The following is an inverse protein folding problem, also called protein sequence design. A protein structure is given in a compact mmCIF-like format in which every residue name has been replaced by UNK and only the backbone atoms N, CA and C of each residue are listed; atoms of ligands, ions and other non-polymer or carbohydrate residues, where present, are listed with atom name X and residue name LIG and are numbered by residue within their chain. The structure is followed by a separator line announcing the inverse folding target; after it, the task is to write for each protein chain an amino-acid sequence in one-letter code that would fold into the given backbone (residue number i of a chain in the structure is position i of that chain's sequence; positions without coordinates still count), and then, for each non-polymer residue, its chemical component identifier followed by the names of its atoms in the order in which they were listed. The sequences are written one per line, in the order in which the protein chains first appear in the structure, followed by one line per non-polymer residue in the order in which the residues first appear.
data_IF_590395097180
#
_entry.id   IF_590395097180
#
_cell.length_a   1.000
_cell.length_b   1.000
_cell.length_c   1.000
_cell.angle_alpha   90.00
_cell.angle_beta   90.00
_cell.angle_gamma   90.00
#
_symmetry.space_group_name_H-M   'P 1'
#
loop_
_entity.id
_entity.type
_entity.pdbx_description
1 polymer ?
#
# COMPACT_ATOMS: atom_id res chain seq x y z
N UNK A 1 -30.63 25.27 1.07
CA UNK A 1 -29.55 25.81 0.85
C UNK A 1 -29.24 25.49 -1.36
N UNK A 2 -29.36 26.65 -2.05
CA UNK A 2 -29.02 25.80 -3.12
C UNK A 2 -27.86 25.43 -3.26
N UNK A 3 -27.47 24.37 -4.35
CA UNK A 3 -26.58 23.72 -4.57
C UNK A 3 -26.00 24.98 -5.92
N UNK A 4 -24.54 25.13 -5.83
CA UNK A 4 -24.21 26.43 -6.90
C UNK A 4 -23.87 25.23 -7.50
N UNK A 5 -24.18 24.85 -8.74
CA UNK A 5 -23.55 24.26 -9.43
C UNK A 5 -22.15 24.73 -10.05
N UNK A 6 -21.73 23.58 -9.61
CA UNK A 6 -19.69 24.00 -9.82
C UNK A 6 -19.57 25.00 -11.13
N UNK A 7 -19.09 25.81 -11.24
CA UNK A 7 -18.18 25.97 -12.48
C UNK A 7 -17.58 25.47 -13.51
N UNK A 8 -17.59 24.74 -14.55
CA UNK A 8 -16.41 24.42 -15.67
C UNK A 8 -15.78 25.48 -16.34
N UNK A 9 -14.61 25.18 -16.45
CA UNK A 9 -13.85 26.52 -17.13
C UNK A 9 -12.72 26.18 -18.29
N UNK A 10 -12.13 27.10 -18.90
CA UNK A 10 -11.23 26.81 -19.49
C UNK A 10 -10.06 26.85 -19.10
N UNK A 11 -9.31 25.98 -18.54
CA UNK A 11 -7.56 25.76 -18.02
C UNK A 11 -6.97 26.68 -18.44
N UNK A 12 -7.17 27.26 -19.79
CA UNK A 12 -5.90 28.36 -20.51
C UNK A 12 -6.26 29.66 -20.07
N UNK A 13 -8.00 29.75 -19.37
CA UNK A 13 -7.77 31.69 -18.61
C UNK A 13 -7.33 31.49 -17.51
N UNK A 14 -6.76 30.58 -16.76
CA UNK A 14 -6.16 30.61 -15.20
C UNK A 14 -4.71 30.23 -15.53
N UNK A 15 -3.80 29.98 -16.53
CA UNK A 15 -2.73 29.28 -16.44
C UNK A 15 -2.05 30.27 -17.62
N UNK A 16 -0.73 30.73 -17.21
CA UNK A 16 0.21 30.91 -18.01
C UNK A 16 1.45 30.26 -18.58
N UNK A 17 2.16 30.67 -19.25
CA UNK A 17 3.39 29.73 -19.81
C UNK A 17 4.70 30.42 -18.80
N UNK A 18 5.31 29.44 -18.55
CA UNK A 18 6.49 29.95 -18.53
C UNK A 18 7.86 29.24 -19.25
N UNK A 19 8.76 30.13 -19.34
CA UNK A 19 9.73 29.99 -20.64
C UNK A 19 11.50 30.77 -20.31
N UNK A 20 11.39 31.12 -18.94
CA UNK A 20 12.41 31.27 -17.75
C UNK A 20 13.71 30.48 -18.19
N UNK A 21 14.87 30.84 -18.42
CA UNK A 21 15.78 29.76 -18.61
C UNK A 21 17.28 30.21 -18.27
N UNK A 22 18.47 28.87 -18.02
CA UNK A 22 19.23 29.19 -17.35
C UNK A 22 20.40 29.61 -17.80
N UNK A 23 19.95 30.92 -18.26
CA UNK A 23 20.93 31.55 -19.90
C UNK A 23 22.21 32.29 -18.85
N UNK A 24 22.10 32.20 -17.65
CA UNK A 24 23.31 33.00 -17.05
C UNK A 24 24.33 31.76 -15.82
N UNK A 25 23.69 30.53 -16.15
CA UNK A 25 24.26 29.16 -15.97
C UNK A 25 24.71 28.84 -14.31
N UNK A 26 23.38 29.59 -14.12
CA UNK A 26 23.37 29.42 -12.13
C UNK A 26 23.38 27.92 -11.67
N UNK A 27 22.62 27.13 -12.37
CA UNK A 27 21.81 25.99 -12.14
C UNK A 27 22.86 25.06 -12.84
N UNK A 28 23.28 23.73 -11.99
CA UNK A 28 23.91 22.79 -12.04
C UNK A 28 23.42 21.92 -13.41
N UNK A 29 24.32 20.49 -13.30
CA UNK A 29 23.63 19.00 -13.28
C UNK A 29 22.61 18.54 -12.03
N UNK A 30 23.26 18.92 -11.09
CA UNK A 30 22.70 18.52 -9.51
C UNK A 30 20.74 18.92 -9.49
N UNK A 31 20.76 20.33 -10.42
CA UNK A 31 19.35 21.15 -10.23
C UNK A 31 18.63 20.05 -11.89
N UNK A 32 19.27 19.71 -12.47
CA UNK A 32 18.36 19.06 -13.96
C UNK A 32 17.75 17.78 -13.35
N UNK A 33 16.39 18.15 -13.81
CA UNK A 33 15.18 17.53 -13.04
C UNK A 33 14.44 17.00 -14.52
N UNK A 34 13.89 15.71 -14.86
CA UNK A 34 13.14 14.56 -15.62
C UNK A 34 11.91 14.92 -15.42
N UNK A 35 10.94 14.24 -15.86
CA UNK A 35 9.29 14.53 -15.61
C UNK A 35 8.81 12.88 -15.70
N UNK A 36 8.86 12.12 -14.36
CA UNK A 36 8.26 10.33 -14.43
C UNK A 36 6.74 10.50 -15.39
N UNK A 37 6.42 9.41 -15.85
CA UNK A 37 4.67 9.11 -16.22
C UNK A 37 4.41 8.87 -14.56
N UNK A 38 4.85 8.69 -13.41
CA UNK A 38 4.22 8.34 -12.50
C UNK A 38 3.70 9.96 -11.56
N UNK A 39 4.17 11.04 -12.55
CA UNK A 39 3.63 12.32 -12.29
C UNK A 39 4.34 13.52 -11.42
N UNK A 40 5.93 12.39 -11.06
CA UNK A 40 7.36 13.40 -10.04
C UNK A 40 8.19 13.31 -10.78
N UNK A 41 9.13 14.24 -10.60
CA UNK A 41 10.06 15.10 -10.63
C UNK A 41 11.39 14.07 -10.42
N UNK A 42 12.12 13.29 -11.29
CA UNK A 42 13.13 12.36 -11.07
C UNK A 42 14.79 13.36 -11.44
N UNK A 43 15.06 12.46 -11.00
CA UNK A 43 16.97 13.12 -11.50
C UNK A 43 17.01 12.74 -12.78
N UNK A 44 17.28 13.38 -13.57
CA UNK A 44 17.39 12.93 -15.35
C UNK A 44 18.03 11.69 -15.37
N UNK A 45 17.81 10.87 -15.98
CA UNK A 45 18.57 9.30 -16.59
C UNK A 45 19.22 9.82 -18.20
N UNK A 46 18.77 10.69 -18.64
CA UNK A 46 19.72 10.89 -19.77
C UNK A 46 21.26 11.39 -19.75
N UNK A 47 21.77 10.83 -20.44
CA UNK A 47 23.32 11.27 -20.35
C UNK A 47 23.41 12.96 -20.75
N UNK A 48 24.03 13.47 -20.14
CA UNK A 48 24.28 14.95 -19.76
C UNK A 48 25.73 15.59 -20.49
N UNK A 49 27.02 14.36 -20.32
CA UNK A 49 28.52 14.53 -20.90
C UNK A 49 27.64 15.51 -21.84
N UNK A 50 28.69 16.72 -22.21
CA UNK A 50 28.93 17.98 -23.04
C UNK A 50 27.64 18.35 -23.48
N UNK A 51 26.51 18.38 -22.58
CA UNK A 51 25.29 18.79 -22.72
C UNK A 51 25.52 20.24 -22.15
N UNK A 52 25.12 21.93 -23.29
CA UNK A 52 25.22 23.00 -22.36
C UNK A 52 23.35 22.85 -21.75
N UNK A 53 23.82 23.34 -20.51
CA UNK A 53 22.55 23.62 -19.62
C UNK A 53 21.91 25.32 -20.06
N UNK A 54 22.36 26.10 -20.48
CA UNK A 54 22.11 26.49 -20.73
C UNK A 54 20.52 27.60 -21.65
N UNK A 55 20.50 26.46 -22.39
CA UNK A 55 18.69 26.69 -23.09
C UNK A 55 17.98 25.59 -22.60
N UNK A 56 18.45 25.22 -20.98
CA UNK A 56 17.27 24.59 -20.28
C UNK A 56 16.31 25.79 -19.50
N UNK A 57 15.17 25.11 -18.93
CA UNK A 57 13.79 26.07 -18.57
C UNK A 57 14.40 25.92 -17.14
N UNK A 58 14.31 26.94 -16.55
CA UNK A 58 13.50 26.90 -14.59
C UNK A 58 12.45 26.97 -14.46
N UNK A 59 12.42 25.80 -13.35
CA UNK A 59 11.16 25.10 -12.72
C UNK A 59 11.20 25.87 -11.26
N UNK A 60 10.49 26.90 -11.15
CA UNK A 60 10.09 27.74 -9.57
C UNK A 60 9.32 26.50 -8.88
N UNK A 61 9.47 26.92 -7.83
CA UNK A 61 8.16 26.20 -6.54
C UNK A 61 6.99 26.74 -7.33
N UNK A 62 6.19 25.81 -6.48
CA UNK A 62 4.52 25.73 -7.48
C UNK A 62 4.41 25.59 -8.95
N UNK A 63 5.42 25.86 -10.33
CA UNK A 63 5.59 25.86 -10.93
C UNK A 63 5.06 24.32 -11.50
N UNK A 64 4.79 24.05 -13.07
CA UNK A 64 4.35 22.85 -13.70
C UNK A 64 5.83 22.89 -14.37
N UNK A 65 5.78 20.92 -15.01
CA UNK A 65 6.16 21.33 -16.33
C UNK A 65 5.77 20.00 -16.48
N UNK A 66 5.27 19.91 -18.17
CA UNK A 66 4.95 18.34 -18.76
C UNK A 66 5.60 18.24 -20.64
N UNK A 67 5.82 17.11 -20.53
CA UNK A 67 6.48 16.81 -21.99
C UNK A 67 5.22 16.69 -23.14
N UNK A 68 5.13 17.35 -23.99
CA UNK A 68 4.55 17.34 -25.19
C UNK A 68 4.33 15.90 -25.97
N UNK A 69 5.44 15.06 -25.94
CA UNK A 69 4.91 14.24 -26.76
C UNK A 69 4.78 12.87 -25.84
N UNK A 70 3.40 12.56 -26.38
CA UNK A 70 2.71 11.37 -25.40
C UNK A 70 2.69 10.31 -25.85
N UNK A 71 3.42 9.98 -27.18
CA UNK A 71 3.14 8.61 -28.14
C UNK A 71 4.47 7.62 -27.37
N UNK A 72 5.12 7.73 -26.62
CA UNK A 72 6.33 7.10 -26.24
C UNK A 72 6.21 6.78 -24.86
N UNK A 73 4.61 7.33 -23.97
CA UNK A 73 4.41 7.73 -22.85
C UNK A 73 3.27 6.20 -22.24
N UNK A 74 2.61 5.80 -23.04
CA UNK A 74 1.91 4.68 -23.54
C UNK A 74 0.29 5.50 -23.04
N UNK A 75 -0.14 5.65 -22.43
CA UNK A 75 -1.74 6.18 -21.95
C UNK A 75 -1.47 7.04 -20.73
N UNK A 76 -0.13 7.57 -20.67
CA UNK A 76 0.00 8.52 -19.28
C UNK A 76 0.45 9.77 -19.95
N UNK A 77 0.22 11.15 -19.95
CA UNK A 77 1.41 12.02 -20.44
C UNK A 77 2.15 12.81 -18.73
N UNK A 78 3.78 12.82 -19.33
CA UNK A 78 4.26 13.04 -18.47
C UNK A 78 4.11 14.59 -17.84
N UNK A 79 3.97 14.79 -16.37
CA UNK A 79 3.70 15.91 -16.24
C UNK A 79 4.14 16.09 -14.68
N UNK A 80 4.59 16.83 -14.37
CA UNK A 80 4.72 17.00 -12.38
C UNK A 80 4.42 18.98 -12.29
N UNK A 81 4.31 19.37 -11.05
CA UNK A 81 4.81 20.26 -10.23
C UNK A 81 5.84 20.29 -9.70
N UNK A 82 6.65 21.41 -9.14
CA UNK A 82 7.72 21.66 -8.09
C UNK A 82 6.86 21.99 -7.12
N UNK A 83 6.86 20.74 -5.85
CA UNK A 83 6.20 20.67 -4.87
C UNK A 83 7.61 20.82 -3.37
N UNK A 84 8.57 21.77 -3.84
CA UNK A 84 9.50 21.90 -3.23
C UNK A 84 9.89 23.41 -2.92
N UNK A 85 10.72 23.90 -1.91
CA UNK A 85 11.17 25.06 -1.89
C UNK A 85 12.30 25.33 -3.02
N UNK A 86 12.58 24.96 -3.75
CA UNK A 86 14.13 24.84 -4.88
C UNK A 86 13.97 25.05 -6.20
N UNK A 87 14.38 25.64 -6.62
CA UNK A 87 14.49 25.63 -8.27
C UNK A 87 15.04 24.80 -9.09
N UNK A 88 14.11 24.35 -10.35
CA UNK A 88 14.91 23.21 -10.38
C UNK A 88 15.12 23.65 -12.13
N UNK A 89 15.85 22.92 -13.41
CA UNK A 89 15.49 23.04 -14.85
C UNK A 89 15.66 21.78 -15.46
N UNK A 90 14.67 21.87 -16.37
CA UNK A 90 14.30 21.09 -17.19
C UNK A 90 14.49 21.23 -18.58
N UNK A 91 14.12 19.88 -19.22
CA UNK A 91 14.48 20.42 -20.72
C UNK A 91 13.95 21.41 -21.27
N UNK A 92 14.56 22.01 -22.28
CA UNK A 92 13.97 22.98 -23.10
C UNK A 92 13.05 22.24 -24.34
N UNK A 93 12.28 21.59 -24.28
CA UNK A 93 11.51 20.37 -25.30
C UNK A 93 10.33 20.34 -24.13
N UNK A 94 10.43 20.65 -22.86
CA UNK A 94 9.23 20.73 -21.96
C UNK A 94 8.24 21.56 -22.14
N UNK A 95 6.72 22.15 -21.40
CA UNK A 95 6.22 23.08 -21.35
C UNK A 95 6.07 23.45 -20.09
N UNK A 96 6.56 24.24 -19.65
CA UNK A 96 6.21 25.13 -18.03
C UNK A 96 5.45 25.76 -18.24
N UNK A 97 4.69 26.04 -17.00
CA UNK A 97 3.62 26.35 -16.76
C UNK A 97 2.76 26.69 -15.33
N UNK A 98 2.60 28.19 -15.31
CA UNK A 98 1.96 28.22 -13.64
C UNK A 98 0.62 28.81 -13.63
N UNK A 99 -0.07 28.73 -12.54
CA UNK A 99 -1.29 29.20 -11.94
C UNK A 99 -0.92 30.87 -12.17
N UNK A 100 -1.85 31.85 -12.54
CA UNK A 100 -1.93 33.11 -12.99
C UNK A 100 -2.24 33.89 -11.34
N UNK A 101 -3.09 33.26 -11.06
CA UNK A 101 -3.95 33.44 -9.77
C UNK A 101 -3.56 33.09 -8.80
N UNK A 102 -3.40 32.24 -7.87
CA UNK A 102 -3.39 31.54 -6.68
C UNK A 102 -4.63 31.66 -5.90
N UNK A 103 -5.06 32.55 -6.08
CA UNK A 103 -6.56 33.49 -4.95
C UNK A 103 -7.82 32.23 -5.69
N UNK A 104 -7.76 32.27 -7.07
CA UNK A 104 -8.81 31.66 -8.50
C UNK A 104 -8.20 30.28 -8.25
N UNK A 105 -7.50 29.70 -8.31
CA UNK A 105 -6.77 28.09 -8.60
C UNK A 105 -5.24 28.09 -8.23
N UNK A 106 -5.37 27.03 -6.88
CA UNK A 106 -4.51 26.46 -6.13
C UNK A 106 -3.58 25.62 -7.00
N UNK A 107 -2.12 25.94 -7.22
CA UNK A 107 -1.43 24.95 -7.91
C UNK A 107 -1.47 23.66 -7.38
N UNK A 108 -1.68 23.02 -6.09
CA UNK A 108 -2.31 21.72 -5.70
C UNK A 108 -3.57 21.17 -6.02
N UNK A 109 -4.38 21.78 -5.99
CA UNK A 109 -5.86 21.66 -6.48
C UNK A 109 -5.63 21.02 -8.21
N UNK A 110 -4.90 22.21 -8.94
CA UNK A 110 -4.70 21.68 -10.61
C UNK A 110 -4.00 20.46 -10.74
N UNK A 111 -2.69 20.43 -9.77
CA UNK A 111 -2.10 18.83 -9.96
C UNK A 111 -3.07 17.98 -9.44
N UNK A 112 -4.07 18.13 -8.40
CA UNK A 112 -4.73 17.22 -8.12
C UNK A 112 -5.69 16.77 -9.66
N UNK A 113 -6.27 17.54 -10.17
CA UNK A 113 -6.86 17.04 -11.03
C UNK A 113 -6.55 16.88 -12.67
N UNK A 114 -4.96 17.30 -12.78
CA UNK A 114 -4.33 16.57 -13.82
C UNK A 114 -3.41 15.32 -13.59
N UNK A 115 -3.25 14.97 -12.15
CA UNK A 115 -3.36 13.58 -11.93
C UNK A 115 -4.27 12.24 -12.22
N UNK A 116 -4.88 12.56 -12.32
CA UNK A 116 -6.23 11.20 -12.86
C UNK A 116 -6.07 10.92 -13.76
N UNK A 117 -6.56 9.34 -13.84
CA UNK A 117 -6.35 8.76 -15.50
C UNK A 117 -7.56 9.44 -16.38
N UNK A 118 -8.54 10.07 -15.91
CA UNK A 118 -9.41 11.19 -17.14
C UNK A 118 -8.69 11.97 -17.75
N UNK A 119 -7.35 12.70 -17.06
CA UNK A 119 -7.07 13.30 -17.91
C UNK A 119 -5.59 12.71 -18.67
N UNK A 120 -5.13 11.85 -18.16
CA UNK A 120 -4.39 10.78 -18.99
C UNK A 120 -4.68 10.35 -20.22
N UNK A 121 -5.98 10.20 -20.36
CA UNK A 121 -6.96 9.42 -21.17
C UNK A 121 -7.01 10.69 -22.40
N UNK A 122 -7.62 11.45 -21.90
CA UNK A 122 -8.11 13.23 -22.43
C UNK A 122 -6.62 13.79 -23.24
N UNK A 123 -5.60 13.66 -22.43
CA UNK A 123 -4.28 14.07 -23.36
C UNK A 123 -4.00 13.41 -24.10
N UNK A 124 -4.54 12.11 -23.83
CA UNK A 124 -3.78 10.98 -25.00
C UNK A 124 -5.00 11.35 -26.48
N UNK A 125 -6.12 11.38 -25.81
CA UNK A 125 -7.26 11.08 -26.97
C UNK A 125 -6.72 12.35 -28.07
N UNK A 126 -6.48 13.80 -27.39
CA UNK A 126 -6.02 15.18 -27.69
C UNK A 126 -4.72 15.40 -28.53
N UNK A 127 -4.05 14.27 -28.86
CA UNK A 127 -2.55 14.37 -28.80
C UNK A 127 -2.60 13.93 -30.35
N UNK A 128 -1.67 14.64 -31.23
CA UNK A 128 -1.88 14.40 -32.70
C UNK A 128 -0.24 14.76 -33.53
N UNK A 129 0.00 13.86 -34.53
CA UNK A 129 1.37 13.79 -35.40
C UNK A 129 1.43 12.69 -35.86
N UNK A 130 1.90 12.32 -36.89
CA UNK A 130 1.73 11.21 -37.86
C UNK A 130 3.17 10.80 -37.28
N UNK A 131 4.27 11.59 -37.12
CA UNK A 131 5.44 10.30 -36.55
C UNK A 131 5.58 10.30 -34.79
N UNK A 132 5.31 11.77 -34.27
CA UNK A 132 5.43 11.80 -32.99
C UNK A 132 3.74 12.16 -32.54
N UNK A 133 3.26 11.81 -31.67
CA UNK A 133 1.97 12.31 -31.33
C UNK A 133 2.73 13.36 -30.18
N UNK A 134 1.79 15.06 -30.01
CA UNK A 134 1.98 15.59 -29.53
C UNK A 134 0.59 16.35 -28.97
N UNK A 135 1.05 16.43 -27.43
CA UNK A 135 -0.46 17.41 -27.18
C UNK A 135 -0.15 18.52 -26.38
N UNK A 136 -0.53 19.45 -27.75
CA UNK A 136 0.07 20.99 -27.39
C UNK A 136 -0.45 21.98 -26.23
N UNK A 137 0.65 23.14 -26.29
CA UNK A 137 -0.19 24.13 -25.52
C UNK A 137 -1.49 24.65 -25.73
N UNK A 138 -2.23 24.42 -26.82
CA UNK A 138 -2.97 24.54 -27.04
C UNK A 138 -4.57 24.19 -26.84
N UNK A 139 -4.19 22.80 -27.19
CA UNK A 139 -5.12 21.61 -26.61
C UNK A 139 -4.92 21.83 -24.78
N UNK A 140 -3.81 21.59 -24.32
CA UNK A 140 -4.08 21.85 -22.80
C UNK A 140 -4.90 22.66 -22.38
N UNK A 141 -4.96 23.91 -22.86
CA UNK A 141 -5.24 25.61 -22.58
C UNK A 141 -6.95 25.20 -22.79
N UNK A 142 -7.32 24.43 -23.78
CA UNK A 142 -8.94 23.72 -24.02
C UNK A 142 -9.28 22.77 -22.98
N UNK A 143 -8.94 22.23 -21.93
CA UNK A 143 -8.44 21.40 -21.19
C UNK A 143 -9.77 21.79 -19.86
N UNK A 144 -11.13 21.32 -20.15
CA UNK A 144 -12.05 21.62 -18.96
C UNK A 144 -11.99 21.38 -17.95
N UNK A 145 -11.99 22.30 -16.58
CA UNK A 145 -11.60 21.84 -15.24
C UNK A 145 -12.99 22.37 -14.44
N UNK A 146 -13.06 21.43 -13.35
CA UNK A 146 -14.18 21.88 -12.28
C UNK A 146 -13.20 23.14 -11.61
N UNK A 147 -14.06 24.61 -11.09
CA UNK A 147 -13.42 25.34 -10.52
C UNK A 147 -14.64 25.33 -9.08
N UNK A 148 -14.31 25.15 -7.90
CA UNK A 148 -14.91 25.17 -6.76
C UNK A 148 -14.45 26.81 -6.02
N UNK A 149 -14.71 27.16 -5.03
CA UNK A 149 -14.43 28.21 -4.21
C UNK A 149 -13.20 27.56 -3.83
N UNK A 150 -12.16 28.90 -3.52
CA UNK A 150 -10.69 28.34 -3.01
C UNK A 150 -10.53 27.39 -1.88
N UNK A 151 -11.33 27.63 -1.05
CA UNK A 151 -11.75 26.82 0.69
C UNK A 151 -12.37 25.48 0.17
N UNK A 152 -12.84 24.98 -0.60
CA UNK A 152 -13.15 23.65 -1.25
C UNK A 152 -12.15 23.31 -1.55
N UNK A 153 -11.52 24.10 -2.48
CA UNK A 153 -9.92 23.81 -3.20
C UNK A 153 -9.25 23.31 -2.48
N UNK A 154 -8.93 24.21 -1.15
CA UNK A 154 -8.26 23.73 0.12
C UNK A 154 -8.34 22.46 1.19
N UNK A 155 -9.57 22.20 0.82
CA UNK A 155 -10.17 21.08 1.66
C UNK A 155 -9.76 20.14 1.01
N UNK A 156 -9.96 20.29 -0.46
CA UNK A 156 -9.44 19.01 -1.06
C UNK A 156 -7.78 18.31 -1.01
N UNK A 157 -7.57 19.25 -1.05
CA UNK A 157 -5.82 19.11 -1.00
C UNK A 157 -5.32 18.85 0.38
N UNK A 158 -6.11 19.37 1.32
CA UNK A 158 -5.49 19.16 2.57
C UNK A 158 -5.87 17.74 3.21
N UNK A 159 -7.23 17.21 2.20
CA UNK A 159 -7.37 16.01 2.56
C UNK A 159 -6.17 14.86 2.02
N UNK A 160 -6.19 15.06 0.72
CA UNK A 160 -5.42 14.43 0.06
C UNK A 160 -3.91 14.72 0.68
N UNK A 161 -3.54 15.85 0.69
CA UNK A 161 -1.94 15.61 1.61
C UNK A 161 -1.69 14.65 2.84
N UNK A 162 -3.37 14.67 3.62
CA UNK A 162 -3.54 13.86 4.90
C UNK A 162 -3.42 12.48 4.59
N UNK A 163 -4.29 12.06 3.84
CA UNK A 163 -4.19 10.51 3.09
C UNK A 163 -2.76 10.32 2.78
N UNK A 164 -2.15 10.99 2.18
CA UNK A 164 -0.61 10.65 1.74
C UNK A 164 0.48 10.85 2.43
N UNK A 165 0.20 11.37 3.58
CA UNK A 165 1.55 11.43 4.51
C UNK A 165 1.03 10.74 5.72
N UNK A 166 -0.08 9.99 5.99
CA UNK A 166 -0.48 9.13 6.76
C UNK A 166 -0.16 7.26 5.95
N UNK A 167 -0.52 7.36 4.97
CA UNK A 167 0.97 6.40 3.73
C UNK A 167 1.94 6.19 3.89
N UNK A 168 2.60 7.02 3.39
CA UNK A 168 4.10 7.43 3.80
C UNK A 168 4.69 7.49 5.28
N UNK A 169 4.26 7.57 6.34
CA UNK A 169 4.42 7.73 7.74
C UNK A 169 3.97 5.99 8.12
N UNK A 170 3.50 5.69 8.05
CA UNK A 170 3.19 4.02 8.03
C UNK A 170 4.43 3.34 6.73
N UNK A 171 3.93 3.25 5.98
CA UNK A 171 5.42 2.72 5.19
C UNK A 171 6.72 2.86 5.63
N UNK A 172 7.08 3.98 6.20
CA UNK A 172 8.42 4.19 6.64
C UNK A 172 8.69 3.39 8.24
N UNK A 173 7.89 3.04 8.77
CA UNK A 173 7.76 1.86 9.77
C UNK A 173 7.70 0.94 9.36
N UNK A 174 7.46 0.01 7.85
CA UNK A 174 7.13 -1.72 8.08
C UNK A 174 8.85 -1.96 8.32
N UNK A 175 9.35 -1.72 7.36
CA UNK A 175 11.06 -1.75 7.25
C UNK A 175 11.55 -2.17 8.43
N UNK A 176 11.63 -1.01 9.46
CA UNK A 176 12.87 -0.98 11.00
C UNK A 176 11.44 -1.99 11.64
N UNK A 177 10.67 -2.00 11.79
CA UNK A 177 9.86 -3.12 12.63
C UNK A 177 9.41 -4.45 12.38
N UNK A 178 9.83 -4.56 11.03
CA UNK A 178 10.00 -5.88 10.43
C UNK A 178 11.34 -6.64 11.09
N UNK A 179 12.54 -6.04 10.49
CA UNK A 179 13.89 -5.89 11.20
C UNK A 179 13.99 -6.31 12.83
N UNK A 180 13.32 -5.29 13.69
CA UNK A 180 13.45 -5.38 14.70
C UNK A 180 12.85 -7.08 15.18
N UNK A 181 11.63 -7.22 14.67
CA UNK A 181 10.73 -8.90 15.18
C UNK A 181 11.53 -10.03 14.18
N UNK A 182 12.61 -10.20 13.39
CA UNK A 182 13.11 -10.88 12.80
C UNK A 182 14.38 -10.88 13.60
N UNK A 183 15.49 -10.10 13.87
CA UNK A 183 16.16 -9.85 14.87
C UNK A 183 16.12 -10.68 16.16
N UNK A 184 14.93 -10.07 16.76
CA UNK A 184 14.50 -10.75 17.91
C UNK A 184 14.20 -12.61 17.99
N UNK A 185 13.62 -13.09 16.93
CA UNK A 185 13.40 -14.31 16.85
C UNK A 185 14.36 -14.99 16.81
N UNK A 186 15.80 -14.76 16.29
CA UNK A 186 16.87 -14.88 15.74
C UNK A 186 18.06 -15.02 17.35
N UNK A 187 17.91 -13.57 18.16
CA UNK A 187 18.27 -13.66 19.58
C UNK A 187 17.61 -15.07 20.60
N UNK A 188 16.62 -14.69 20.62
CA UNK A 188 15.67 -15.84 21.26
C UNK A 188 16.80 -16.88 21.03
N UNK A 189 16.47 -17.51 19.74
CA UNK A 189 17.36 -19.12 19.84
C UNK A 189 18.94 -19.23 20.46
N UNK A 190 19.19 -18.32 20.85
CA UNK A 190 20.43 -18.37 21.17
C UNK A 190 21.06 -17.90 22.88
N UNK A 191 19.90 -17.04 22.82
CA UNK A 191 19.31 -16.27 24.59
C UNK A 191 18.82 -17.65 25.85
N UNK A 192 17.63 -18.13 24.77
CA UNK A 192 16.95 -19.09 25.75
C UNK A 192 16.55 -20.44 25.27
N UNK A 193 16.86 -20.92 26.13
CA UNK A 193 16.22 -22.90 26.01
C UNK A 193 15.15 -23.22 25.20
N UNK A 194 15.79 -23.89 24.44
CA UNK A 194 14.41 -24.78 23.19
C UNK A 194 13.46 -25.59 24.16
N UNK A 195 12.10 -25.48 24.11
CA UNK A 195 11.35 -26.39 24.75
C UNK A 195 10.73 -27.37 23.90
N UNK A 196 9.96 -28.19 24.11
CA UNK A 196 9.08 -28.74 23.09
C UNK A 196 7.51 -28.01 23.10
N UNK A 197 7.28 -28.16 22.18
CA UNK A 197 6.18 -27.32 22.24
C UNK A 197 4.39 -27.49 22.80
N UNK A 198 4.33 -29.32 22.82
CA UNK A 198 3.14 -29.99 23.24
C UNK A 198 3.36 -30.11 24.83
N UNK A 199 4.07 -29.38 25.77
CA UNK A 199 4.14 -28.98 27.04
C UNK A 199 3.12 -27.70 27.54
N UNK A 200 3.44 -26.90 26.01
CA UNK A 200 2.37 -25.52 25.97
C UNK A 200 1.18 -25.37 25.52
N UNK A 201 1.03 -26.47 24.63
CA UNK A 201 -0.01 -26.11 23.71
C UNK A 201 -1.11 -26.86 23.71
N UNK A 202 -2.38 -26.92 23.76
CA UNK A 202 -3.58 -27.95 23.37
C UNK A 202 -4.25 -27.95 21.98
N UNK A 203 -4.57 -29.14 21.81
CA UNK A 203 -5.50 -28.83 20.33
C UNK A 203 -7.06 -28.42 21.18
N UNK A 204 -7.57 -27.70 20.28
CA UNK A 204 -9.31 -27.35 20.32
C UNK A 204 -10.21 -28.07 19.49
N UNK A 205 -10.51 -29.29 19.54
CA UNK A 205 -11.37 -29.97 18.65
C UNK A 205 -13.04 -30.07 19.08
N UNK A 206 -13.44 -28.39 19.18
CA UNK A 206 -14.81 -28.30 19.14
C UNK A 206 -15.29 -27.79 17.86
N UNK A 207 -16.27 -28.60 17.38
CA UNK A 207 -17.54 -28.32 16.88
C UNK A 207 -18.59 -27.69 16.81
N UNK A 208 -19.08 -26.63 15.65
CA UNK A 208 -20.32 -25.79 15.79
C UNK A 208 -21.30 -26.37 15.65
N UNK A 209 -21.63 -27.76 16.47
CA UNK A 209 -22.52 -28.86 16.45
C UNK A 209 -24.14 -27.90 16.77
N UNK A 210 -24.61 -26.77 17.17
CA UNK A 210 -25.86 -26.39 17.11
C UNK A 210 -25.72 -24.94 15.73
N UNK A 211 -24.50 -25.01 14.90
CA UNK A 211 -24.44 -24.90 14.06
C UNK A 211 -24.90 -22.66 13.92
N UNK A 212 -24.48 -22.39 15.58
CA UNK A 212 -24.92 -21.04 15.76
C UNK A 212 -23.63 -20.04 15.18
N UNK A 213 -22.39 -20.61 14.87
CA UNK A 213 -21.57 -19.62 14.67
C UNK A 213 -21.61 -19.82 12.68
N UNK A 214 -21.56 -18.78 12.44
CA UNK A 214 -21.81 -18.33 10.84
C UNK A 214 -20.79 -17.19 10.39
N UNK A 215 -19.72 -17.12 11.37
CA UNK A 215 -18.51 -16.33 10.28
C UNK A 215 -17.38 -17.09 9.90
N UNK A 216 -17.59 -18.10 9.23
CA UNK A 216 -16.84 -18.95 8.37
C UNK A 216 -15.52 -18.25 7.44
N UNK A 217 -14.32 -18.75 7.52
CA UNK A 217 -13.49 -17.76 7.52
C UNK A 217 -12.32 -19.28 6.64
N UNK A 218 -11.24 -18.65 6.16
CA UNK A 218 -10.35 -19.76 5.81
C UNK A 218 -8.66 -19.77 6.07
N UNK A 219 -8.32 -20.43 6.40
CA UNK A 219 -6.62 -20.10 6.29
C UNK A 219 -5.77 -19.98 5.31
N UNK A 220 -5.51 -18.79 5.24
CA UNK A 220 -4.42 -18.14 4.11
C UNK A 220 -2.87 -18.66 4.21
N UNK A 221 -2.17 -18.98 2.96
CA UNK A 221 -0.61 -19.10 2.97
C UNK A 221 -0.44 -17.84 3.35
N UNK A 222 -0.99 -16.21 3.26
CA UNK A 222 -0.23 -15.71 3.89
C UNK A 222 -0.26 -15.56 5.56
N UNK A 223 -0.74 -16.57 6.04
CA UNK A 223 -1.27 -16.94 7.81
C UNK A 223 -1.89 -15.84 8.54
N UNK A 224 -3.16 -15.34 7.41
CA UNK A 224 -4.34 -15.01 8.01
C UNK A 224 -5.19 -15.76 8.11
N UNK A 225 -6.19 -14.95 8.47
CA UNK A 225 -7.61 -15.15 8.28
C UNK A 225 -8.58 -14.64 6.90
N UNK A 226 -8.72 -15.57 5.91
CA UNK A 226 -9.73 -14.55 4.57
C UNK A 226 -10.77 -15.08 4.33
N UNK A 227 -11.90 -14.07 4.26
CA UNK A 227 -12.84 -15.08 3.40
C UNK A 227 -13.19 -16.19 2.53
N UNK A 228 -13.54 -17.21 2.99
CA UNK A 228 -13.86 -18.35 2.24
C UNK A 228 -14.42 -18.23 0.53
N UNK A 229 -13.71 -18.51 -0.33
CA UNK A 229 -14.26 -18.22 -1.47
C UNK A 229 -14.65 -19.03 -1.95
N UNK A 230 -14.81 -20.68 -1.33
CA UNK A 230 -15.77 -21.48 -1.12
C UNK A 230 -17.25 -21.52 -1.71
N UNK A 231 -17.44 -21.87 -2.31
CA UNK A 231 -19.61 -21.90 -1.83
C UNK A 231 -19.67 -22.90 -0.51
N UNK A 232 -19.77 -22.14 0.68
CA UNK A 232 -20.36 -22.72 1.36
C UNK A 232 -22.15 -22.43 1.79
N UNK A 233 -22.35 -23.63 2.43
CA UNK A 233 -23.72 -23.06 2.38
C UNK A 233 -24.03 -23.23 4.02
N UNK A 234 -24.08 -21.87 4.50
CA UNK A 234 -24.15 -21.36 6.03
C UNK A 234 -24.98 -22.38 6.79
N UNK A 235 -25.99 -23.03 6.34
CA UNK A 235 -26.98 -23.98 7.02
C UNK A 235 -26.55 -25.15 7.25
N UNK A 236 -25.47 -25.39 6.61
CA UNK A 236 -25.21 -26.96 7.55
C UNK A 236 -23.25 -26.88 7.81
N UNK A 237 -23.24 -26.19 8.93
CA UNK A 237 -21.62 -25.73 9.20
C UNK A 237 -21.52 -26.43 10.91
N UNK A 238 -22.06 -27.38 10.95
CA UNK A 238 -22.22 -28.09 11.99
C UNK A 238 -21.13 -28.99 12.00
N UNK A 239 -20.47 -29.57 11.02
CA UNK A 239 -19.08 -29.83 11.04
C UNK A 239 -18.03 -29.26 11.49
N UNK A 240 -18.14 -27.70 11.26
CA UNK A 240 -16.73 -27.15 11.26
C UNK A 240 -16.63 -26.50 12.31
N UNK A 241 -15.07 -26.42 12.63
CA UNK A 241 -14.28 -26.70 13.75
C UNK A 241 -14.58 -25.21 14.25
N UNK A 242 -14.75 -24.90 15.58
CA UNK A 242 -14.45 -23.73 16.15
C UNK A 242 -13.17 -23.24 16.57
N UNK A 243 -12.84 -21.31 16.26
CA UNK A 243 -11.64 -21.05 16.24
C UNK A 243 -12.06 -19.87 17.19
N UNK A 244 -12.40 -19.51 18.51
CA UNK A 244 -12.31 -18.78 19.57
C UNK A 244 -11.47 -17.73 19.69
N UNK A 245 -11.77 -16.47 19.92
CA UNK A 245 -10.47 -15.19 19.97
C UNK A 245 -8.99 -16.05 20.62
N UNK A 246 -7.95 -16.04 20.13
CA UNK A 246 -6.79 -16.48 20.73
C UNK A 246 -6.25 -18.21 20.36
N UNK A 247 -6.88 -18.27 19.57
CA UNK A 247 -6.78 -19.49 18.81
C UNK A 247 -5.49 -19.72 17.28
N UNK A 248 -5.21 -20.38 17.31
CA UNK A 248 -4.56 -20.69 16.22
C UNK A 248 -5.54 -21.43 15.53
N UNK A 249 -5.57 -21.61 14.19
CA UNK A 249 -6.52 -22.61 13.13
C UNK A 249 -4.72 -22.53 11.76
N UNK A 250 -4.75 -24.48 11.50
CA UNK A 250 -3.68 -24.12 10.90
C UNK A 250 -4.34 -25.65 10.04
N UNK A 251 -3.85 -25.29 8.72
CA UNK A 251 -3.77 -26.62 7.41
C UNK A 251 -2.25 -27.75 7.56
N UNK A 252 -3.03 -29.15 8.14
CA UNK A 252 -1.88 -29.84 8.18
C UNK A 252 -1.17 -30.22 7.03
N UNK A 253 -2.03 -29.80 5.93
CA UNK A 253 -1.62 -30.48 4.38
C UNK A 253 0.09 -29.06 3.91
N UNK A 254 0.84 -29.42 3.75
CA UNK A 254 2.15 -28.55 3.47
C UNK A 254 2.34 -28.86 1.89
N UNK A 255 2.33 -30.04 1.35
CA UNK A 255 2.79 -29.86 0.01
C UNK A 255 2.34 -29.13 -1.03
N UNK A 256 1.54 -28.95 -1.53
CA UNK A 256 0.90 -27.92 -2.41
C UNK A 256 1.25 -26.22 -1.92
N UNK A 257 1.31 -26.04 -0.95
CA UNK A 257 1.02 -24.95 -0.73
C UNK A 257 2.93 -24.04 -0.32
N UNK A 258 3.67 -24.99 0.15
CA UNK A 258 4.80 -24.97 0.68
C UNK A 258 5.24 -24.09 1.85
N UNK A 259 4.31 -24.04 2.40
CA UNK A 259 4.33 -23.26 3.23
C UNK A 259 3.82 -24.04 4.50
N UNK A 260 3.66 -23.73 5.58
CA UNK A 260 2.96 -24.09 7.11
C UNK A 260 2.02 -23.02 7.41
N UNK A 261 0.47 -23.13 6.36
CA UNK A 261 -0.51 -22.14 6.20
C UNK A 261 -1.56 -22.02 7.89
N UNK A 262 -1.12 -21.07 8.95
CA UNK A 262 -1.80 -20.94 10.30
C UNK A 262 -2.23 -19.65 9.97
N UNK A 263 -3.72 -19.45 11.25
CA UNK A 263 -3.83 -17.92 11.09
C UNK A 263 -4.12 -17.77 12.91
N UNK A 264 -4.06 -16.77 13.10
CA UNK A 264 -4.39 -16.47 14.62
C UNK A 264 -5.97 -15.88 14.48
N UNK A 265 -6.52 -16.03 15.68
CA UNK A 265 -7.77 -15.06 15.96
C UNK A 265 -7.65 -14.05 16.81
N UNK A 266 -7.00 -12.79 16.16
CA UNK A 266 -6.75 -11.98 17.15
C UNK A 266 -8.82 -10.95 17.12
N UNK A 267 -9.78 -11.28 16.86
CA UNK A 267 -10.98 -10.84 17.21
C UNK A 267 -11.37 -10.72 18.72
N UNK A 268 -12.39 -10.40 18.88
CA UNK A 268 -13.49 -10.74 19.73
C UNK A 268 -14.09 -11.78 19.49
N UNK A 269 -14.84 -12.11 18.06
CA UNK A 269 -15.67 -13.30 17.83
C UNK A 269 -15.31 -14.64 17.46
N UNK A 270 -16.30 -15.78 17.60
CA UNK A 270 -15.84 -16.92 17.40
C UNK A 270 -16.11 -17.22 15.88
N UNK A 271 -15.00 -17.48 14.80
CA UNK A 271 -15.08 -18.09 13.46
C UNK A 271 -15.29 -18.98 13.22
N UNK A 272 -15.59 -19.95 12.72
CA UNK A 272 -15.62 -21.47 11.67
C UNK A 272 -14.68 -21.51 10.71
N UNK A 273 -13.69 -22.69 10.81
CA UNK A 273 -12.87 -23.12 9.86
C UNK A 273 -13.64 -24.84 9.50
N UNK A 274 -13.02 -25.21 8.15
CA UNK A 274 -12.92 -26.70 8.13
C UNK A 274 -12.80 -27.17 8.85
N UNK A 275 -13.48 -28.68 8.89
CA UNK A 275 -13.37 -29.73 9.69
C UNK A 275 -11.78 -30.55 9.55
N UNK A 276 -11.17 -30.06 8.50
CA UNK A 276 -9.99 -31.35 8.34
C UNK A 276 -8.77 -29.93 9.05
N UNK A 277 -8.76 -28.74 9.21
CA UNK A 277 -8.09 -27.98 9.99
C UNK A 277 -7.91 -28.23 11.18
N UNK A 278 -6.43 -27.68 11.78
CA UNK A 278 -6.24 -27.89 13.30
C UNK A 278 -6.33 -26.54 13.53
N UNK A 279 -7.02 -26.64 15.38
CA UNK A 279 -7.18 -25.70 16.14
C UNK A 279 -6.29 -26.00 16.83
N UNK A 280 -5.28 -25.40 17.54
CA UNK A 280 -4.64 -25.02 18.74
C UNK A 280 -4.86 -23.39 19.39
N UNK A 281 -4.31 -23.67 21.23
CA UNK A 281 -4.35 -22.87 22.27
C UNK A 281 -3.53 -22.98 22.99
N UNK A 282 -2.92 -21.70 23.81
CA UNK A 282 -1.90 -21.81 24.93
C UNK A 282 -2.64 -22.67 26.29
N UNK A 283 -1.84 -23.60 26.58
CA UNK A 283 -2.49 -24.58 27.83
C UNK A 283 -2.58 -23.36 28.79
N UNK A 284 -1.74 -22.04 29.32
CA UNK A 284 -1.14 -21.19 29.94
C UNK A 284 -0.55 -20.09 29.59
N UNK A 285 -1.48 -18.85 29.42
CA UNK A 285 -1.44 -18.00 28.65
C UNK A 285 -0.23 -16.82 29.56
N UNK A 286 0.24 -17.37 30.64
CA UNK A 286 1.00 -16.75 31.62
C UNK A 286 2.11 -16.71 31.49
N UNK A 287 1.97 -18.35 30.51
CA UNK A 287 3.79 -19.28 30.06
C UNK A 287 4.04 -19.11 28.88
N UNK A 288 3.34 -19.33 28.07
CA UNK A 288 3.30 -18.86 26.46
C UNK A 288 2.11 -18.31 25.63
N UNK A 289 3.00 -16.45 25.62
CA UNK A 289 1.72 -16.08 24.56
C UNK A 289 1.58 -16.68 23.39
N UNK A 290 0.11 -16.63 22.47
CA UNK A 290 -0.44 -17.35 21.41
C UNK A 290 0.19 -16.66 20.86
N UNK A 291 0.37 -15.37 20.50
CA UNK A 291 0.51 -14.35 19.86
C UNK A 291 2.35 -13.99 19.67
N UNK A 292 2.91 -14.76 20.98
CA UNK A 292 4.38 -14.90 20.42
C UNK A 292 4.76 -16.41 19.16
N UNK A 293 4.15 -17.12 19.58
CA UNK A 293 3.94 -18.59 18.89
C UNK A 293 3.35 -18.78 17.93
N UNK A 294 2.41 -17.84 17.22
CA UNK A 294 2.13 -17.24 15.78
C UNK A 294 2.68 -16.86 15.34
N UNK A 295 3.81 -15.52 15.80
CA UNK A 295 4.80 -14.63 15.17
C UNK A 295 6.05 -16.08 14.97
N UNK A 296 6.51 -17.04 15.69
CA UNK A 296 7.57 -18.16 15.03
C UNK A 296 6.79 -18.83 14.10
N UNK A 297 5.52 -19.37 13.95
CA UNK A 297 4.81 -20.11 12.86
C UNK A 297 5.15 -19.21 11.74
N UNK A 298 4.60 -17.69 11.90
CA UNK A 298 5.00 -16.68 10.50
C UNK A 298 6.08 -16.71 10.04
N UNK A 299 7.44 -17.46 10.50
CA UNK A 299 8.86 -17.57 9.62
C UNK A 299 9.18 -18.44 8.65
N UNK A 300 10.07 -17.63 7.66
CA UNK A 300 10.11 -18.50 6.79
C UNK A 300 10.91 -20.41 7.17
N UNK A 301 11.62 -19.70 8.31
CA UNK A 301 12.90 -21.01 8.65
C UNK A 301 11.40 -22.23 9.22
N UNK A 302 10.70 -21.93 10.14
CA UNK A 302 9.20 -22.77 10.49
C UNK A 302 8.42 -23.45 9.54
N UNK A 303 8.37 -22.63 8.13
CA UNK A 303 8.30 -23.27 7.04
C UNK A 303 8.64 -24.28 6.62
N UNK A 304 10.14 -24.04 6.08
CA UNK A 304 11.02 -24.92 6.23
C UNK A 304 10.94 -26.49 6.97
N UNK A 305 10.82 -26.03 8.23
CA UNK A 305 11.14 -27.19 9.04
C UNK A 305 9.94 -28.20 8.97
N UNK A 306 8.25 -27.44 9.15
CA UNK A 306 7.20 -27.98 8.86
C UNK A 306 7.22 -28.57 7.93
N UNK A 307 7.98 -28.50 6.43
CA UNK A 307 7.87 -28.98 5.18
C UNK A 307 8.79 -30.37 5.66
N UNK A 308 9.73 -29.51 6.01
CA UNK A 308 11.21 -30.81 6.13
C UNK A 308 10.37 -32.29 6.96
N UNK A 309 9.36 -31.84 8.30
CA UNK A 309 8.91 -32.87 9.05
C UNK A 309 7.30 -33.60 8.41
N UNK A 310 7.06 -33.27 7.37
CA UNK A 310 5.89 -33.68 6.89
C UNK A 310 6.32 -34.96 6.25
N UNK A 311 4.70 -35.81 6.45
CA UNK A 311 5.00 -37.05 5.78
C UNK A 311 3.88 -37.78 5.03
N UNK A 312 4.01 -38.18 4.00
CA UNK A 312 2.91 -38.98 3.49
C UNK A 312 2.90 -38.79 2.43
N UNK A 313 2.82 -39.90 1.39
CA UNK A 313 2.47 -40.63 0.14
C UNK A 313 1.60 -39.72 -1.12
N UNK A 314 0.63 -39.45 -0.71
CA UNK A 314 -0.43 -39.00 -1.61
C UNK A 314 -0.62 -36.94 -0.83
N UNK A 315 -0.22 -37.24 0.19
CA UNK A 315 -0.33 -35.71 0.80
C UNK A 315 0.28 -35.73 1.85
N UNK A 316 1.51 -34.44 1.72
CA UNK A 316 2.55 -34.47 3.00
C UNK A 316 1.93 -33.83 3.65
N UNK A 317 1.68 -34.46 5.59
CA UNK A 317 1.02 -33.74 6.04
C UNK A 317 2.08 -33.67 8.04
N UNK A 318 1.74 -31.97 8.10
CA UNK A 318 2.43 -31.65 9.53
C UNK A 318 1.46 -31.65 10.23
N UNK A 319 1.33 -32.95 10.76
CA UNK A 319 0.56 -33.45 12.31
C UNK A 319 0.89 -32.88 13.58
N UNK A 320 -0.39 -32.74 14.22
CA UNK A 320 -0.45 -32.33 15.66
C UNK A 320 0.72 -32.65 16.66
N UNK A 321 0.92 -34.38 15.92
CA UNK A 321 2.14 -34.95 17.25
C UNK A 321 4.00 -33.95 16.78
N UNK A 322 3.64 -34.10 15.31
CA UNK A 322 4.83 -33.35 15.13
C UNK A 322 4.97 -31.95 15.28
N UNK A 323 3.71 -31.27 15.31
CA UNK A 323 3.86 -29.96 15.91
C UNK A 323 4.36 -30.19 17.48
N UNK A 324 3.66 -30.73 18.28
CA UNK A 324 4.12 -31.22 19.38
C UNK A 324 5.63 -31.40 19.90
N UNK A 325 5.91 -31.82 19.09
CA UNK A 325 7.68 -32.45 19.24
C UNK A 325 8.65 -30.91 18.60
N UNK A 326 8.19 -29.95 18.34
CA UNK A 326 8.92 -28.86 17.66
C UNK A 326 9.36 -28.26 18.63
N UNK A 327 10.61 -27.93 18.17
CA UNK A 327 11.25 -27.27 20.03
C UNK A 327 11.06 -26.20 19.45
N UNK A 328 10.82 -24.96 20.19
CA UNK A 328 10.80 -23.22 20.29
C UNK A 328 11.47 -22.81 21.40
N UNK A 329 12.28 -21.67 20.85
CA UNK A 329 12.74 -20.89 21.98
C UNK A 329 11.60 -20.04 22.71
N UNK A 330 12.00 -20.33 24.42
CA UNK A 330 11.14 -19.68 25.07
C UNK A 330 11.33 -18.91 26.21
N UNK A 331 11.40 -17.57 25.87
CA UNK A 331 11.68 -16.15 26.63
C UNK A 331 10.56 -16.23 27.68
N UNK A 332 11.02 -14.77 28.97
CA UNK A 332 10.18 -14.42 29.81
C UNK A 332 8.63 -14.20 29.05
N UNK A 333 8.01 -14.40 29.70
CA UNK A 333 6.53 -13.52 29.08
C UNK A 333 6.60 -11.96 28.65
N UNK A 334 7.15 -11.56 29.69
CA UNK A 334 6.72 -10.05 29.25
C UNK A 334 7.94 -10.13 27.83
N UNK A 335 9.03 -10.53 27.51
CA UNK A 335 9.65 -10.52 26.16
C UNK A 335 8.74 -10.87 25.19
N UNK A 336 8.00 -11.88 25.82
CA UNK A 336 6.91 -12.38 24.67
C UNK A 336 5.94 -11.47 24.18
N UNK A 337 5.20 -10.82 24.79
CA UNK A 337 4.44 -10.00 25.01
C UNK A 337 4.72 -8.28 24.18
N UNK A 338 6.17 -7.94 24.59
CA UNK A 338 7.00 -7.09 23.94
C UNK A 338 6.81 -7.21 22.82
N UNK A 339 7.44 -8.14 22.38
CA UNK A 339 7.52 -8.99 20.58
C UNK A 339 6.38 -8.99 19.87
N UNK A 340 5.40 -9.57 20.66
CA UNK A 340 3.74 -9.88 19.78
C UNK A 340 3.36 -7.96 19.75
N UNK A 341 3.40 -7.75 20.95
CA UNK A 341 2.82 -6.20 21.03
C UNK A 341 3.52 -5.02 19.35
N UNK A 342 5.09 -5.43 19.53
CA UNK A 342 5.60 -4.83 18.29
C UNK A 342 5.36 -5.19 16.87
N UNK A 343 4.95 -6.89 16.98
CA UNK A 343 4.42 -7.44 15.59
C UNK A 343 3.59 -6.97 15.30
N UNK A 344 2.61 -6.44 16.23
CA UNK A 344 0.62 -6.27 15.97
C UNK A 344 0.83 -4.24 15.69
N UNK A 345 2.26 -3.54 16.46
CA UNK A 345 2.00 -2.34 15.30
C UNK A 345 2.60 -2.80 13.92
N UNK A 346 3.45 -3.81 13.65
CA UNK A 346 4.00 -3.63 12.40
C UNK A 346 2.47 -4.01 11.24
N UNK A 347 2.14 -4.95 11.85
CA UNK A 347 0.52 -5.91 10.74
C UNK A 347 -0.26 -4.02 11.16
N UNK A 348 -0.67 -3.41 12.06
CA UNK A 348 -1.60 -2.19 11.80
C UNK A 348 -0.72 -1.42 10.86
N UNK A 349 0.23 -0.98 10.71
CA UNK A 349 1.16 0.25 10.04
C UNK A 349 1.18 -0.38 8.52
N UNK A 350 1.04 -1.37 8.23
CA UNK A 350 0.80 -2.18 7.01
C UNK A 350 -0.42 -2.00 6.53
N UNK A 351 -1.60 -1.84 7.07
CA UNK A 351 -2.87 -2.12 7.27
C UNK A 351 -3.40 -0.56 7.13
N UNK A 352 -2.80 0.67 7.61
CA UNK A 352 -3.07 1.79 7.64
C UNK A 352 -2.68 2.48 6.25
N UNK A 353 -1.21 1.73 5.83
CA UNK A 353 -0.38 2.69 4.53
C UNK A 353 -1.12 1.90 3.16
N UNK A 354 -1.97 0.82 3.54
CA UNK A 354 -2.84 0.23 2.27
C UNK A 354 -4.05 0.49 2.20
N UNK A 355 -4.72 0.96 3.23
CA UNK A 355 -6.04 1.74 3.46
C UNK A 355 -5.94 2.29 2.98
N UNK A 356 -4.82 3.81 3.03
CA UNK A 356 -4.60 5.09 3.19
C UNK A 356 -4.44 5.40 1.54
N UNK A 357 -3.42 4.52 0.62
CA UNK A 357 -3.00 4.31 -0.25
C UNK A 357 -4.53 3.89 -1.50
N UNK A 358 -5.64 2.61 -1.08
CA UNK A 358 -6.75 2.33 -1.38
C UNK A 358 -7.71 3.60 -1.72
N UNK A 359 -7.55 4.26 -0.44
CA UNK A 359 -8.45 5.77 -0.45
C UNK A 359 -7.87 6.64 -0.80
N UNK A 360 -6.79 6.71 -1.60
CA UNK A 360 -6.28 7.84 -2.22
C UNK A 360 -6.65 7.84 -3.85
N UNK A 361 -6.85 6.50 -4.04
CA UNK A 361 -6.99 6.29 -5.53
C UNK A 361 -8.51 6.49 -5.98
N UNK A 362 -9.23 6.40 -4.64
CA UNK A 362 -10.80 6.56 -4.96
C UNK A 362 -11.27 7.27 -4.48
N UNK A 363 -10.50 8.25 -3.77
CA UNK A 363 -11.29 9.85 -3.57
C UNK A 363 -11.12 10.83 -4.44
N UNK A 364 -9.69 10.72 -4.82
CA UNK A 364 -9.31 11.90 -5.91
C UNK A 364 -10.70 12.15 -6.99
N UNK A 365 -11.00 10.55 -7.99
CA UNK A 365 -12.22 10.74 -8.60
C UNK A 365 -13.45 11.44 -7.62
N UNK A 366 -13.42 10.86 -6.89
CA UNK A 366 -15.10 11.31 -6.11
C UNK A 366 -15.00 12.62 -5.25
N UNK A 367 -14.20 13.06 -5.40
CA UNK A 367 -14.05 14.74 -4.52
C UNK A 367 -13.87 15.66 -5.82
N UNK A 368 -13.39 15.29 -7.03
CA UNK A 368 -13.20 16.14 -8.40
C UNK A 368 -14.81 16.00 -8.44
N UNK A 369 -15.49 14.37 -8.80
CA UNK A 369 -16.93 14.78 -8.83
C UNK A 369 -18.00 15.08 -8.04
N UNK A 370 -17.74 15.49 -6.51
CA UNK A 370 -18.15 16.37 -5.26
C UNK A 370 -18.30 17.52 -5.56
N UNK A 371 -17.10 18.03 -5.65
CA UNK A 371 -16.32 19.33 -6.30
C UNK A 371 -17.02 19.96 -7.82
N UNK A 372 -17.33 19.15 -8.64
CA UNK A 372 -18.02 19.46 -10.04
C UNK A 372 -19.86 19.46 -9.59
N UNK A 373 -20.18 18.96 -8.31
CA UNK A 373 -21.69 18.54 -7.87
C UNK A 373 -21.89 19.84 -6.39
N UNK A 374 -21.09 20.44 -5.96
CA UNK A 374 -21.14 21.52 -5.23
C UNK A 374 -21.32 22.57 -5.63
#
# INVERSE_FOLDING_TARGET
MSASSVKWVQLGEYIEPCDERNSEGKYTLDDVRGISIQKKLIFTKADMQGVSLTPYKLLQPREFSYVTVTSRNGGKISLAINDTGNTYIVSSSYENFRCKDVSKLLPEYLFLLLSRSEFDRYSRFNSWGSARETFDWSEFCRTEIPLPSIEVQQELVDTYNGLKALAEQNEALIEPLSKACEAFIVDCKTKYPEVELGGYIEEFDRRNSDNAIKLVKSVSVTKEFKETNAKVNKDELSGYKLVPPYHIAYVQTTKNEKCFANALNTSSDTYVVSQVDRVIFSRDPKVLDIRFLHLIFRSKEFDRYAIFNSWGSARETFDYSELCRTRIPLPPIEEQRSIADLYNCLEEAKKIASEAREKLKTLCPALVQRAANS
#
